data_IF_256805096621
#
_entry.id   IF_256805096621
#
_cell.length_a   1.000
_cell.length_b   1.000
_cell.length_c   1.000
_cell.angle_alpha   90.00
_cell.angle_beta   90.00
_cell.angle_gamma   90.00
#
_symmetry.space_group_name_H-M   'P 1'
#
loop_
_entity.id
_entity.type
_entity.pdbx_description
1 polymer ?
#
# COMPACT_ATOMS: atom_id res chain seq x y z
N UNK A 1 -15.28 4.69 3.53
CA UNK A 1 -15.07 3.96 4.07
C UNK A 1 -14.76 3.96 5.69
N UNK A 2 -15.10 3.66 6.58
CA UNK A 2 -14.66 4.05 7.66
C UNK A 2 -14.94 2.39 8.46
N UNK A 3 -14.33 2.38 9.91
CA UNK A 3 -14.31 1.06 10.41
C UNK A 3 -15.53 0.65 11.18
N UNK A 4 -16.67 1.29 10.92
CA UNK A 4 -17.79 0.94 11.49
C UNK A 4 -18.79 0.67 10.64
N UNK A 5 -18.10 0.95 8.82
CA UNK A 5 -19.33 0.14 7.57
C UNK A 5 -18.61 -0.49 6.87
N UNK A 6 -17.37 -1.07 7.41
CA UNK A 6 -16.40 -1.72 6.15
C UNK A 6 -16.86 -3.26 5.90
N UNK A 7 -17.43 -3.90 7.14
CA UNK A 7 -18.28 -4.60 6.64
C UNK A 7 -19.36 -4.68 5.88
N UNK A 8 -20.43 -4.01 6.15
CA UNK A 8 -21.36 -3.87 5.33
C UNK A 8 -20.92 -3.59 3.47
N UNK A 9 -20.15 -2.28 3.49
CA UNK A 9 -19.47 -1.77 1.87
C UNK A 9 -18.81 -2.79 1.39
N UNK A 10 -18.25 -3.94 1.98
CA UNK A 10 -17.94 -5.42 1.54
C UNK A 10 -18.90 -6.10 0.85
N UNK A 11 -19.56 -6.28 2.32
CA UNK A 11 -21.20 -7.12 1.46
C UNK A 11 -22.15 -6.62 0.08
N UNK A 12 -21.84 -5.48 0.26
CA UNK A 12 -22.58 -4.41 -0.55
C UNK A 12 -21.50 -4.49 -1.98
N UNK A 13 -20.18 -4.49 -2.12
CA UNK A 13 -19.59 -4.50 -3.22
C UNK A 13 -19.19 -6.06 -3.64
N UNK A 14 -19.58 -6.77 -2.73
CA UNK A 14 -18.84 -8.24 -3.33
C UNK A 14 -20.61 -8.40 -3.88
N UNK A 15 -21.64 -7.76 -4.07
CA UNK A 15 -22.99 -8.08 -4.79
C UNK A 15 -22.64 -7.87 -6.39
N UNK A 16 -21.64 -7.01 -6.36
CA UNK A 16 -21.18 -6.57 -7.93
C UNK A 16 -20.44 -7.41 -8.79
N UNK A 17 -20.28 -7.12 -9.82
CA UNK A 17 -19.02 -8.23 -10.61
C UNK A 17 -18.00 -7.71 -10.41
N UNK A 18 -17.33 -7.67 -9.35
CA UNK A 18 -15.81 -6.90 -9.08
C UNK A 18 -14.51 -7.42 -9.94
N UNK A 19 -14.64 -8.62 -10.46
CA UNK A 19 -13.83 -9.32 -11.23
C UNK A 19 -13.68 -8.67 -13.00
N UNK A 20 -15.15 -8.30 -13.51
CA UNK A 20 -15.04 -7.36 -14.69
C UNK A 20 -15.02 -5.86 -14.15
N UNK A 21 -15.30 -5.68 -13.48
CA UNK A 21 -15.28 -4.28 -12.87
C UNK A 21 -13.97 -3.71 -12.10
N UNK A 22 -13.13 -4.75 -11.81
CA UNK A 22 -11.78 -4.89 -11.15
C UNK A 22 -10.99 -3.42 -11.61
N UNK A 23 -11.09 -2.68 -12.87
CA UNK A 23 -10.26 -2.07 -13.64
C UNK A 23 -11.04 -0.31 -13.07
N UNK A 24 -12.18 -0.21 -12.86
CA UNK A 24 -12.92 0.63 -11.88
C UNK A 24 -12.57 0.53 -10.32
N UNK A 25 -12.51 -0.78 -9.77
CA UNK A 25 -13.03 -0.71 -8.63
C UNK A 25 -11.24 -0.03 -8.14
N UNK A 26 -10.18 -0.91 -8.77
CA UNK A 26 -9.12 -0.27 -8.78
C UNK A 26 -8.74 1.01 -8.40
N UNK A 27 -8.97 1.99 -9.63
CA UNK A 27 -9.10 3.38 -10.12
C UNK A 27 -9.48 4.16 -8.71
N UNK A 28 -11.18 3.51 -8.59
CA UNK A 28 -12.29 3.90 -7.41
C UNK A 28 -11.08 4.30 -6.48
N UNK A 29 -10.50 3.40 -5.59
CA UNK A 29 -9.64 2.73 -4.60
C UNK A 29 -8.72 3.90 -4.36
N UNK A 30 -7.79 4.05 -5.68
CA UNK A 30 -6.45 5.05 -5.88
C UNK A 30 -7.09 6.35 -5.70
N UNK A 31 -7.92 6.97 -6.53
CA UNK A 31 -7.82 7.96 -6.05
C UNK A 31 -8.95 8.32 -4.68
N UNK A 32 -9.88 7.76 -3.79
CA UNK A 32 -10.47 7.88 -2.87
C UNK A 32 -9.12 7.50 -1.82
N UNK A 33 -7.91 7.30 -1.91
CA UNK A 33 -6.94 7.16 -1.17
C UNK A 33 -5.95 8.47 -1.40
N UNK A 34 -6.19 8.94 -2.76
CA UNK A 34 -5.14 10.17 -2.87
C UNK A 34 -5.78 11.14 -2.48
N UNK A 35 -7.08 11.28 -2.77
CA UNK A 35 -7.72 12.28 -2.07
C UNK A 35 -8.36 12.36 -0.82
N UNK A 36 -8.29 11.52 0.32
CA UNK A 36 -8.54 11.38 1.37
C UNK A 36 -7.15 10.17 1.89
N UNK A 37 -5.97 11.03 2.40
CA UNK A 37 -4.74 10.06 2.73
C UNK A 37 -4.93 10.08 4.49
N UNK A 38 -5.84 10.36 4.99
CA UNK A 38 -6.05 10.07 6.28
C UNK A 38 -6.70 8.70 6.60
N UNK A 39 -7.53 8.31 5.41
CA UNK A 39 -8.42 6.76 5.95
C UNK A 39 -7.55 5.64 5.29
N UNK A 40 -6.17 5.94 4.82
CA UNK A 40 -5.34 4.79 4.51
C UNK A 40 -5.65 3.60 4.96
N UNK A 41 -5.04 3.49 6.07
CA UNK A 41 -5.40 2.14 6.63
C UNK A 41 -7.09 1.55 6.38
N UNK A 42 -8.09 2.12 6.21
CA UNK A 42 -9.10 1.59 6.17
C UNK A 42 -9.43 1.21 4.73
N UNK A 43 -8.91 1.77 3.33
CA UNK A 43 -8.53 1.53 2.05
C UNK A 43 -8.21 -0.08 1.82
N UNK A 44 -6.65 0.21 3.05
CA UNK A 44 -5.98 -1.19 3.20
C UNK A 44 -6.59 -2.28 3.75
N UNK A 45 -7.56 -2.51 4.52
CA UNK A 45 -8.05 -3.31 5.26
C UNK A 45 -9.11 -3.63 4.45
N UNK A 46 -9.95 -3.13 3.40
CA UNK A 46 -10.70 -2.84 2.03
C UNK A 46 -9.87 -3.96 1.06
N UNK A 47 -8.93 -3.27 0.43
CA UNK A 47 -8.17 -4.16 -0.52
C UNK A 47 -7.95 -5.58 0.60
N UNK A 48 -7.48 -5.96 1.51
CA UNK A 48 -6.88 -6.70 1.88
C UNK A 48 -7.97 -8.28 1.95
N UNK A 49 -9.69 -7.68 2.40
CA UNK A 49 -10.77 -8.33 2.20
C UNK A 49 -10.65 -8.60 0.47
N UNK A 50 -10.31 -7.91 -0.15
CA UNK A 50 -11.23 -8.07 -1.57
C UNK A 50 -9.68 -9.11 -2.27
N UNK A 51 -8.58 -8.72 -1.52
CA UNK A 51 -7.18 -9.38 -2.04
C UNK A 51 -7.44 -11.39 -1.36
N UNK A 52 -7.99 -11.71 -0.16
CA UNK A 52 -8.10 -12.89 0.55
C UNK A 52 -8.94 -14.09 -0.74
N UNK A 53 -10.18 -12.92 -1.16
CA UNK A 53 -11.03 -13.26 -1.85
C UNK A 53 -11.07 -13.66 -4.20
N UNK A 54 -9.86 -12.70 -3.86
CA UNK A 54 -9.57 -11.99 -5.48
C UNK A 54 -8.51 -11.44 -5.47
N UNK A 55 -7.13 -12.81 -5.55
CA UNK A 55 -5.70 -11.89 -5.22
C UNK A 55 -5.46 -11.18 -6.66
N UNK A 56 -5.72 -12.18 -7.97
CA UNK A 56 -5.60 -10.65 -9.33
C UNK A 56 -6.15 -9.27 -8.69
N UNK A 57 -6.85 -8.89 -8.32
CA UNK A 57 -7.34 -7.87 -7.85
C UNK A 57 -6.79 -6.95 -7.15
N UNK A 58 -6.51 -7.69 -5.76
CA UNK A 58 -4.91 -7.01 -5.22
C UNK A 58 -3.72 -6.63 -5.89
N UNK A 59 -3.55 -7.52 -6.60
CA UNK A 59 -2.02 -7.61 -7.59
C UNK A 59 -2.66 -6.25 -7.97
N UNK A 60 -3.48 -6.42 -9.25
CA UNK A 60 -3.97 -5.05 -10.34
C UNK A 60 -3.57 -3.98 -8.94
N UNK A 61 -3.78 -3.69 -8.03
CA UNK A 61 -4.28 -2.53 -7.33
C UNK A 61 -2.78 -1.92 -7.19
N UNK A 62 -2.42 -2.94 -6.47
CA UNK A 62 -0.71 -2.64 -5.94
C UNK A 62 0.47 -2.23 -6.95
N UNK A 63 0.09 -3.27 -8.43
CA UNK A 63 1.12 -2.66 -9.90
C UNK A 63 0.92 -1.21 -9.60
N UNK A 64 -0.81 -0.57 -9.68
CA UNK A 64 -0.76 0.65 -10.08
C UNK A 64 -0.18 1.48 -9.38
N UNK A 65 -0.58 1.63 -7.85
CA UNK A 65 0.28 2.03 -6.49
C UNK A 65 1.84 2.19 -6.74
N UNK A 66 2.39 0.99 -7.25
CA UNK A 66 4.07 0.81 -7.29
C UNK A 66 4.32 1.76 -8.59
N UNK A 67 3.49 2.23 -9.67
CA UNK A 67 3.70 2.95 -10.53
C UNK A 67 3.33 4.01 -10.36
N UNK A 68 2.34 5.08 -9.58
CA UNK A 68 1.71 6.01 -9.08
C UNK A 68 3.29 6.66 -8.43
N UNK A 69 3.84 5.66 -7.71
CA UNK A 69 4.79 6.22 -6.47
C UNK A 69 6.33 6.30 -7.71
N UNK A 70 6.41 5.58 -8.39
CA UNK A 70 7.35 5.70 -9.24
C UNK A 70 7.44 7.16 -10.06
N UNK A 71 6.30 7.44 -10.49
CA UNK A 71 5.87 8.65 -11.65
C UNK A 71 5.77 9.54 -10.94
N UNK A 72 5.42 9.58 -9.16
CA UNK A 72 5.89 10.54 -8.38
C UNK A 72 7.26 11.37 -7.95
N UNK A 73 8.01 10.21 -7.51
CA UNK A 73 9.20 9.96 -8.03
C UNK A 73 10.30 11.06 -8.93
N UNK A 74 10.08 10.40 -10.26
CA UNK A 74 10.61 10.70 -11.11
C UNK A 74 10.02 12.43 -11.61
N UNK A 75 8.73 12.02 -11.32
CA UNK A 75 8.59 14.02 -11.17
C UNK A 75 8.67 14.81 -10.15
N UNK A 76 9.55 14.47 -9.02
CA UNK A 76 9.70 15.54 -8.16
C UNK A 76 8.61 15.65 -7.08
N UNK A 77 7.21 14.94 -7.57
CA UNK A 77 5.99 15.07 -6.80
C UNK A 77 5.66 14.71 -5.62
N UNK A 78 6.52 15.48 -4.63
CA UNK A 78 7.07 14.79 -3.25
C UNK A 78 4.84 14.44 -2.60
N UNK A 79 4.32 15.00 -2.93
CA UNK A 79 2.59 14.77 -2.42
C UNK A 79 2.21 13.28 -2.84
N UNK A 80 2.30 13.13 -4.00
CA UNK A 80 2.20 11.80 -4.61
C UNK A 80 3.20 10.42 -3.60
N UNK A 81 4.40 11.09 -3.87
CA UNK A 81 5.20 10.06 -3.15
C UNK A 81 4.48 9.51 -1.61
N UNK A 82 3.86 10.98 -1.21
CA UNK A 82 3.73 10.60 0.43
C UNK A 82 2.18 9.65 0.57
N UNK A 83 1.59 10.48 -0.78
CA UNK A 83 0.41 9.18 -0.67
C UNK A 83 0.52 7.89 -1.34
N UNK A 84 1.24 7.54 -2.34
CA UNK A 84 1.65 6.73 -2.73
C UNK A 84 1.85 5.47 -1.49
N UNK A 85 3.12 5.81 -0.43
CA UNK A 85 4.22 5.33 -0.29
C UNK A 85 3.64 5.27 1.54
N UNK A 86 2.25 5.58 1.84
CA UNK A 86 1.38 5.51 2.96
C UNK A 86 0.28 4.75 2.48
N UNK A 87 0.38 4.24 1.36
CA UNK A 87 -0.64 3.21 0.93
C UNK A 87 0.16 1.93 1.12
N UNK A 88 0.89 2.24 0.09
CA UNK A 88 1.99 0.62 0.19
C UNK A 88 2.47 -0.01 1.66
N UNK A 89 2.73 1.40 2.57
CA UNK A 89 2.87 0.98 4.16
C UNK A 89 1.79 0.08 4.19
N UNK A 90 0.29 0.29 4.49
CA UNK A 90 -0.59 0.01 5.03
C UNK A 90 -0.70 -1.09 4.46
N UNK A 91 -0.89 -1.40 3.08
CA UNK A 91 -1.07 -2.95 2.35
C UNK A 91 -0.16 -4.19 2.82
N UNK A 92 1.55 -3.58 2.72
CA UNK A 92 2.62 -4.40 3.81
C UNK A 92 2.07 -4.22 5.13
N UNK A 93 1.71 -3.75 6.39
CA UNK A 93 1.17 -4.26 6.96
C UNK A 93 0.02 -5.09 7.48
N UNK A 94 -1.17 -5.08 6.59
CA UNK A 94 -2.40 -5.83 5.93
C UNK A 94 -1.83 -7.09 4.98
N UNK A 95 -0.62 -7.51 5.03
CA UNK A 95 -0.31 -8.69 4.28
C UNK A 95 -0.30 -9.11 3.50
N UNK A 96 -0.81 -7.64 2.35
CA UNK A 96 -1.18 -7.65 1.01
C UNK A 96 0.43 -7.70 0.35
N UNK A 97 1.38 -6.69 0.69
CA UNK A 97 2.24 -6.77 -0.40
C UNK A 97 3.65 -7.46 0.51
N UNK A 98 4.51 -8.10 0.20
CA UNK A 98 5.95 -7.78 0.64
C UNK A 98 6.54 -7.05 1.57
N UNK A 99 7.48 -7.26 2.32
CA UNK A 99 8.24 -5.75 2.79
C UNK A 99 9.51 -5.78 2.51
N UNK A 100 9.28 -6.69 1.08
CA UNK A 100 11.04 -6.16 0.15
C UNK A 100 10.41 -5.08 -0.91
N UNK A 101 9.42 -5.21 -1.13
CA UNK A 101 8.64 -3.39 -1.70
C UNK A 101 9.65 -2.69 -0.83
N UNK A 102 8.88 -2.51 0.38
CA UNK A 102 9.06 -1.18 1.16
C UNK A 102 10.83 -0.86 1.30
N UNK A 103 11.35 -1.72 1.48
CA UNK A 103 12.82 -1.98 1.96
C UNK A 103 13.47 -1.47 0.69
N UNK A 104 12.95 -1.75 -0.70
CA UNK A 104 13.13 -1.19 -2.02
C UNK A 104 13.09 0.22 -1.91
N UNK A 105 11.92 0.61 -1.73
CA UNK A 105 11.03 2.25 -2.03
C UNK A 105 11.97 3.03 -1.23
N UNK A 106 12.42 2.37 0.27
CA UNK A 106 12.85 3.11 1.38
C UNK A 106 14.60 3.23 0.81
N UNK A 107 14.92 2.26 0.08
CA UNK A 107 16.16 2.84 -0.46
C UNK A 107 16.43 3.08 -1.38
N UNK A 108 15.66 3.57 -2.41
CA UNK A 108 15.38 4.46 -3.12
C UNK A 108 15.66 5.90 -2.96
N UNK A 109 14.30 6.05 -1.80
CA UNK A 109 14.48 7.69 -1.39
C UNK A 109 15.38 7.91 -0.26
N UNK A 110 16.29 7.30 0.27
CA UNK A 110 17.64 7.64 0.87
C UNK A 110 18.85 7.32 -0.36
N UNK A 111 18.79 6.90 -1.10
CA UNK A 111 20.33 6.74 -2.33
C UNK A 111 20.53 8.03 -2.81
N UNK A 112 19.66 8.77 -3.08
CA UNK A 112 20.30 10.40 -2.96
C UNK A 112 19.08 11.26 -2.53
N UNK A 113 19.61 11.49 -0.62
CA UNK A 113 19.02 11.91 -0.16
C UNK A 113 18.87 13.47 -0.21
N UNK A 114 17.26 13.88 -0.73
CA UNK A 114 17.08 15.81 -0.82
C UNK A 114 15.82 15.72 0.48
N UNK A 115 15.97 16.85 1.10
CA UNK A 115 14.85 17.13 2.24
C UNK A 115 13.53 16.61 2.04
N UNK A 116 12.88 16.67 0.72
CA UNK A 116 11.94 16.12 0.37
C UNK A 116 11.85 14.28 0.16
N UNK A 117 12.92 13.68 -0.04
CA UNK A 117 12.62 12.16 -0.11
C UNK A 117 12.86 11.87 1.30
N UNK A 118 13.94 12.25 1.84
CA UNK A 118 13.94 12.43 3.68
C UNK A 118 12.34 12.41 4.44
N UNK A 119 11.39 13.65 4.16
CA UNK A 119 10.61 13.51 4.58
C UNK A 119 9.55 12.16 3.83
N UNK A 120 9.46 12.03 2.66
CA UNK A 120 8.91 10.60 2.50
C UNK A 120 9.10 9.55 2.91
N UNK A 121 10.82 8.91 3.26
CA UNK A 121 11.33 8.01 3.74
C UNK A 121 10.74 8.06 5.17
N UNK A 122 10.56 8.64 6.06
CA UNK A 122 10.76 9.20 7.22
C UNK A 122 8.52 8.70 7.68
N UNK A 123 7.72 9.62 6.81
CA UNK A 123 6.68 9.12 6.93
C UNK A 123 6.13 8.30 6.51
N UNK A 124 7.14 7.83 5.77
CA UNK A 124 6.72 6.22 5.35
C UNK A 124 7.08 4.97 6.25
N UNK A 125 8.13 5.57 7.11
CA UNK A 125 8.56 4.47 7.88
C UNK A 125 7.87 4.73 9.42
N UNK A 126 7.19 5.71 9.29
CA UNK A 126 6.12 5.78 11.03
C UNK A 126 5.19 4.70 10.30
N UNK A 127 5.16 4.78 8.60
CA UNK A 127 3.40 3.69 8.72
C UNK A 127 3.89 2.45 8.76
N UNK A 128 5.12 1.68 8.24
CA UNK A 128 5.72 0.36 8.37
C UNK A 128 6.58 -0.03 9.06
N UNK A 129 7.10 1.00 10.00
CA UNK A 129 8.40 0.35 10.46
C UNK A 129 8.31 -0.48 11.44
N UNK A 130 7.20 -0.95 12.35
CA UNK A 130 7.12 -1.80 13.69
C UNK A 130 6.56 -3.43 12.61
N UNK A 131 5.84 -2.92 11.38
CA UNK A 131 5.96 -4.67 10.40
C UNK A 131 7.55 -4.95 10.16
N UNK A 132 8.41 -3.89 9.41
CA UNK A 132 9.72 -3.82 9.13
C UNK A 132 10.20 -4.33 10.04
N UNK A 133 10.23 -3.88 11.46
CA UNK A 133 11.08 -4.82 12.72
C UNK A 133 11.16 -6.44 12.43
N UNK A 134 9.52 -6.64 12.54
CA UNK A 134 9.20 -7.61 13.06
C UNK A 134 9.65 -8.89 12.05
N UNK A 135 9.12 -8.06 10.31
CA UNK A 135 9.31 -9.15 9.54
C UNK A 135 10.63 -9.23 8.97
N UNK A 136 11.47 -8.27 9.43
CA UNK A 136 12.96 -7.64 8.38
C UNK A 136 13.60 -6.82 9.55
N UNK A 137 14.38 -7.23 10.13
CA UNK A 137 14.97 -6.54 11.32
C UNK A 137 16.43 -6.28 10.51
N UNK A 138 16.74 -6.98 9.78
CA UNK A 138 17.98 -6.62 9.21
C UNK A 138 18.11 -5.57 8.04
N UNK A 139 16.86 -5.60 7.51
CA UNK A 139 16.66 -4.96 6.16
C UNK A 139 16.18 -3.35 7.03
N UNK A 140 15.49 -3.32 8.08
CA UNK A 140 15.21 -2.13 8.85
C UNK A 140 16.55 -1.13 9.36
N UNK A 141 17.25 -2.17 10.19
CA UNK A 141 18.34 -1.68 10.42
C UNK A 141 19.71 -0.78 9.54
N UNK A 142 19.45 -1.55 8.62
CA UNK A 142 20.13 -1.09 7.27
C UNK A 142 19.81 0.66 6.39
N UNK A 143 18.21 0.60 6.84
CA UNK A 143 17.75 1.87 6.58
C UNK A 143 18.32 3.28 7.87
N UNK A 144 18.14 2.84 9.05
CA UNK A 144 18.55 3.26 10.08
C UNK A 144 19.76 3.73 10.08
N UNK A 145 20.31 2.72 9.88
CA UNK A 145 22.21 2.88 9.37
C UNK A 145 22.34 4.10 8.05
N UNK A 146 21.38 3.98 7.41
CA UNK A 146 21.76 5.37 6.40
C UNK A 146 21.15 6.38 6.30
N UNK A 147 19.86 6.26 7.66
CA UNK A 147 19.76 7.68 8.04
C UNK A 147 20.43 8.46 9.31
N UNK A 148 21.30 7.85 9.75
CA UNK A 148 22.71 8.18 10.58
C UNK A 148 23.62 8.83 9.74
N UNK A 149 24.11 7.86 8.82
CA UNK A 149 24.58 8.62 7.38
C UNK A 149 24.04 9.70 6.97
N UNK A 150 22.78 10.41 7.08
CA UNK A 150 22.24 11.09 6.48
C UNK A 150 22.26 12.32 7.79
N UNK A 151 22.43 11.76 8.75
CA UNK A 151 21.80 12.98 10.10
C UNK A 151 23.89 13.35 9.98
N UNK A 152 24.85 12.80 9.63
CA UNK A 152 25.88 13.18 10.16
C UNK A 152 27.05 13.90 9.20
N UNK A 153 26.60 13.25 7.59
CA UNK A 153 27.20 13.58 6.62
C UNK A 153 26.89 14.13 5.61
N UNK A 154 25.05 14.45 5.44
CA UNK A 154 24.84 15.60 4.76
C UNK A 154 24.49 16.80 5.28
N UNK A 155 24.67 17.73 4.62
CA UNK A 155 24.16 19.06 4.28
C UNK A 155 22.90 19.15 4.00
N UNK A 156 22.53 18.76 5.27
CA UNK A 156 20.90 18.56 5.26
C UNK A 156 20.09 19.66 6.12
N UNK A 157 18.74 20.36 5.75
CA UNK A 157 17.91 21.51 6.51
C UNK A 157 17.91 20.95 7.69
N UNK A 158 18.12 21.92 9.05
CA UNK A 158 17.91 21.63 10.53
C UNK A 158 16.30 20.81 10.39
N UNK A 159 15.61 21.34 9.64
CA UNK A 159 14.21 20.75 9.48
C UNK A 159 14.08 18.98 9.64
N UNK A 160 15.04 18.86 9.00
CA UNK A 160 15.02 17.06 7.91
C UNK A 160 15.65 16.46 9.30
N UNK A 161 16.88 16.92 9.72
CA UNK A 161 17.85 16.38 10.85
C UNK A 161 17.06 16.47 11.82
N UNK A 162 15.55 17.24 12.45
CA UNK A 162 14.99 16.92 13.45
C UNK A 162 14.07 16.18 13.02
N UNK A 163 13.50 15.69 12.07
CA UNK A 163 12.79 14.64 11.58
C UNK A 163 13.31 13.48 11.57
N UNK A 164 14.93 13.28 11.13
CA UNK A 164 15.68 11.90 11.71
C UNK A 164 15.71 11.52 13.13
N UNK A 165 16.11 12.12 13.85
CA UNK A 165 15.80 12.64 14.98
C UNK A 165 14.56 12.38 15.76
N UNK A 166 13.63 12.29 15.50
CA UNK A 166 12.42 11.89 16.08
C UNK A 166 11.63 10.65 15.34
N UNK A 167 12.67 10.19 14.01
CA UNK A 167 12.10 9.37 13.63
C UNK A 167 13.10 7.98 14.38
N UNK A 168 14.42 8.58 15.24
CA UNK A 168 15.33 7.71 16.26
C UNK A 168 14.35 7.67 17.51
N UNK A 169 13.65 8.52 18.15
CA UNK A 169 13.05 8.40 18.83
C UNK A 169 11.85 7.70 18.60
N UNK A 170 10.93 7.48 17.53
CA UNK A 170 9.95 6.73 17.39
C UNK A 170 10.31 4.96 17.17
N UNK A 171 11.79 5.03 16.89
CA UNK A 171 12.28 3.41 17.20
C UNK A 171 12.62 3.15 18.35
N UNK A 172 13.01 3.93 19.42
CA UNK A 172 13.75 3.46 20.38
C UNK A 172 12.56 3.04 21.30
N UNK A 173 10.90 4.45 20.97
CA UNK A 173 9.94 3.53 21.66
C UNK A 173 8.94 2.30 21.13
N UNK A 174 9.92 1.99 20.48
CA UNK A 174 9.58 0.39 19.66
C UNK A 174 7.53 0.99 18.89
N UNK A 175 7.83 2.11 17.92
CA UNK A 175 6.56 2.73 17.17
C UNK A 175 5.27 2.59 18.14
N UNK A 176 5.43 2.31 19.34
CA UNK A 176 3.93 2.52 19.94
C UNK A 176 2.74 3.26 19.18
N UNK A 177 3.15 4.47 18.74
CA UNK A 177 1.82 5.22 18.39
C UNK A 177 1.71 4.88 16.88
N UNK A 178 2.12 4.03 16.55
CA UNK A 178 2.32 3.51 15.32
C UNK A 178 1.79 1.70 14.84
N UNK A 179 0.84 1.52 15.41
CA UNK A 179 0.70 -0.01 15.35
C UNK A 179 0.69 -0.23 14.35
N UNK A 180 0.98 -1.89 13.63
CA UNK A 180 0.52 -2.31 12.40
C UNK A 180 -0.27 -2.19 11.84
N UNK A 181 -1.86 -2.89 12.56
CA UNK A 181 -3.20 -2.67 12.34
C UNK A 181 -3.85 -2.01 13.20
N UNK A 182 -4.72 -1.11 12.75
CA UNK A 182 -5.62 -0.55 14.46
C UNK A 182 -6.59 -1.48 14.43
N UNK A 183 -7.33 -1.14 15.78
CA UNK A 183 -8.13 -1.85 16.16
C UNK A 183 -9.23 -2.19 15.34
N UNK A 184 -10.06 -3.25 15.28
CA UNK A 184 -11.00 -3.23 14.11
C UNK A 184 -10.72 -3.36 12.69
N UNK A 185 -9.78 -3.16 12.50
CA UNK A 185 -8.79 -3.83 10.99
C UNK A 185 -7.88 -4.65 10.14
N UNK A 186 -8.40 -5.79 11.50
CA UNK A 186 -7.52 -7.03 11.35
C UNK A 186 -9.34 -8.04 10.88
N UNK A 187 -9.27 -8.12 9.54
CA UNK A 187 -10.33 -8.69 8.88
C UNK A 187 -10.51 -9.55 8.14
N UNK A 188 -9.61 -10.09 8.41
CA UNK A 188 -8.98 -11.40 7.13
C UNK A 188 -7.73 -12.38 7.85
N UNK A 189 -8.29 -13.22 8.57
CA UNK A 189 -7.73 -14.97 9.02
C UNK A 189 -6.26 -15.22 8.09
N UNK A 190 -5.19 -15.61 9.14
CA UNK A 190 -3.72 -15.54 8.49
C UNK A 190 -3.52 -16.45 7.47
N UNK A 191 -4.64 -17.47 7.31
CA UNK A 191 -4.59 -18.42 6.36
C UNK A 191 -5.50 -18.32 4.93
N UNK A 192 -6.53 -17.20 5.12
CA UNK A 192 -6.89 -16.70 3.61
C UNK A 192 -6.04 -15.55 3.09
N UNK A 193 -4.90 -15.24 4.06
CA UNK A 193 -4.19 -14.09 3.11
C UNK A 193 -3.45 -14.35 1.75
N UNK A 194 -3.31 -13.40 1.07
CA UNK A 194 -2.51 -13.72 -0.11
C UNK A 194 -1.31 -12.55 -0.24
N UNK A 195 -0.21 -12.52 -0.12
CA UNK A 195 1.27 -11.41 0.01
C UNK A 195 2.09 -11.51 -1.05
N UNK A 196 1.30 -10.49 -2.35
CA UNK A 196 2.69 -10.32 -3.52
C UNK A 196 3.61 -10.05 -3.39
N UNK A 197 4.55 -10.61 -4.05
CA UNK A 197 5.91 -10.26 -4.41
C UNK A 197 6.27 -9.71 -5.43
N UNK A 198 6.18 -8.50 -5.41
CA UNK A 198 6.07 -7.30 -6.43
C UNK A 198 7.07 -6.56 -6.16
N UNK A 199 8.42 -6.67 -6.54
CA UNK A 199 9.67 -5.53 -6.42
C UNK A 199 9.44 -4.49 -7.52
N UNK A 200 9.84 -3.15 -6.92
CA UNK A 200 9.68 -1.76 -7.32
C UNK A 200 10.25 -1.60 -8.87
N UNK A 201 11.36 -2.23 -9.23
CA UNK A 201 11.96 -1.94 -10.97
C UNK A 201 11.59 -2.76 -12.02
N UNK A 202 10.40 -4.04 -11.50
CA UNK A 202 9.78 -4.51 -12.63
C UNK A 202 8.66 -3.66 -13.54
N UNK A 203 9.06 -4.44 -14.64
CA UNK A 203 7.78 -3.96 -15.66
C UNK A 203 6.22 -4.23 -15.73
N UNK A 204 5.71 -3.56 -14.42
CA UNK A 204 3.92 -3.82 -14.57
C UNK A 204 3.64 -2.73 -15.86
N UNK A 205 2.45 -3.91 -16.54
CA UNK A 205 1.20 -3.36 -17.14
C UNK A 205 0.06 -2.75 -16.23
N UNK A 206 -0.74 -1.17 -16.13
CA UNK A 206 -1.26 -1.31 -15.20
C UNK A 206 -2.97 -1.76 -15.93
N UNK A 207 -2.97 -2.26 -16.97
CA UNK A 207 -4.03 -2.87 -17.65
C UNK A 207 -5.07 -1.35 -17.57
N UNK A 208 -4.43 -0.36 -18.08
CA UNK A 208 -5.80 0.74 -17.91
C UNK A 208 -6.82 1.03 -19.58
N UNK A 209 -7.39 -0.63 -20.01
CA UNK A 209 -8.34 -0.91 -21.06
C UNK A 209 -9.15 -1.10 -20.16
N UNK A 210 -8.77 -1.63 -18.57
CA UNK A 210 -9.81 -1.99 -17.89
C UNK A 210 -10.77 -1.51 -17.17
N UNK A 211 -10.42 -0.13 -17.45
CA UNK A 211 -11.50 1.04 -17.17
C UNK A 211 -12.14 1.59 -18.13
N UNK A 212 -12.26 1.31 -19.64
CA UNK A 212 -12.96 1.64 -20.55
C UNK A 212 -13.90 0.08 -20.51
N UNK A 213 -15.20 1.06 -21.25
CA UNK A 213 -16.34 -0.43 -21.66
C UNK A 213 -15.95 -0.71 -23.05
N UNK A 214 -16.50 -2.48 -22.78
CA UNK A 214 -15.52 -2.98 -24.30
C UNK A 214 -17.10 -4.06 -24.08
N UNK A 215 -17.57 -3.86 -25.28
CA UNK A 215 -18.33 -5.15 -26.30
C UNK A 215 -17.77 -6.63 -25.46
N UNK A 216 -18.42 -6.99 -24.64
CA UNK A 216 -18.03 -8.68 -24.34
C UNK A 216 -19.43 -9.65 -24.97
N UNK A 217 -18.44 -10.25 -25.86
CA UNK A 217 -19.47 -11.21 -26.64
C UNK A 217 -19.45 -12.46 -25.98
N UNK A 218 -18.62 -12.83 -25.19
CA UNK A 218 -19.18 -13.83 -23.93
C UNK A 218 -19.85 -13.76 -22.57
N UNK A 219 -20.18 -12.11 -22.31
CA UNK A 219 -21.34 -11.52 -21.54
C UNK A 219 -22.02 -12.58 -20.72
N UNK A 220 -22.91 -13.07 -20.97
CA UNK A 220 -23.72 -14.14 -20.35
C UNK A 220 -22.87 -15.57 -19.75
N UNK A 221 -21.96 -15.67 -20.33
CA UNK A 221 -21.11 -17.15 -19.78
C UNK A 221 -20.22 -16.43 -18.54
N UNK A 222 -19.59 -15.17 -18.53
CA UNK A 222 -18.87 -14.54 -17.87
C UNK A 222 -19.87 -14.07 -16.66
N UNK A 223 -20.65 -13.74 -16.35
CA UNK A 223 -22.03 -13.55 -15.56
C UNK A 223 -22.17 -14.78 -14.96
N UNK A 224 -22.80 -15.76 -15.45
CA UNK A 224 -22.99 -17.26 -14.90
C UNK A 224 -21.61 -17.52 -14.36
N UNK A 225 -20.01 -17.40 -14.89
CA UNK A 225 -19.15 -17.43 -14.22
C UNK A 225 -18.88 -16.89 -13.06
N UNK A 226 -19.52 -15.34 -12.97
CA UNK A 226 -19.21 -14.62 -11.84
C UNK A 226 -20.24 -15.09 -10.52
N UNK A 227 -21.48 -15.29 -11.13
CA UNK A 227 -22.56 -15.91 -10.38
C UNK A 227 -22.08 -16.94 -9.43
N UNK A 228 -21.70 -18.20 -10.11
CA UNK A 228 -21.12 -19.49 -8.85
C UNK A 228 -19.88 -19.02 -8.38
N UNK A 229 -18.36 -17.93 -8.59
CA UNK A 229 -18.01 -17.94 -7.59
C UNK A 229 -18.10 -16.82 -6.55
N UNK A 230 -19.43 -16.29 -6.75
CA UNK A 230 -20.06 -15.32 -5.48
C UNK A 230 -20.82 -16.13 -4.77
N UNK A 231 -21.31 -17.51 -5.29
CA UNK A 231 -21.71 -18.59 -4.06
C UNK A 231 -20.64 -19.33 -3.26
N UNK A 232 -19.35 -19.24 -4.15
CA UNK A 232 -18.53 -19.73 -2.96
C UNK A 232 -17.60 -19.10 -2.46
N UNK A 233 -17.65 -17.88 -2.22
CA UNK A 233 -17.08 -16.83 -1.48
C UNK A 233 -18.54 -16.10 -1.05
N UNK A 234 -19.16 -16.84 0.03
CA UNK A 234 -20.00 -15.63 0.86
C UNK A 234 -19.44 -14.39 1.58
N UNK A 235 -20.01 -13.44 1.50
CA UNK A 235 -19.90 -12.30 1.84
C UNK A 235 -19.56 -12.68 3.65
#
# INVERSE_FOLDING_TARGET
VNVSNIANIITELLQENIVRGRGLLARSILQAQNASPIFTHVYAAVVAIINSKFPNIGELILKRLILNFRKGYRRNDKQQCLTASKFVAHLMNQNVAHEVLCLEMLTLLLERPTDDSIEVAIGFLKDCGLKLTEVSPRGINAIFDRLRHVLHESETDKRVQYMIEVMFAVRKDGFKDHPVILEGLDLVEEEDQFTHMLPLEDEYNPDDLLNVFKMDPEFVENEEKYKTLKKRNPG
#
